data_IF_177029640839
#
_entry.id   IF_177029640839
#
_cell.length_a   1.000
_cell.length_b   1.000
_cell.length_c   1.000
_cell.angle_alpha   90.00
_cell.angle_beta   90.00
_cell.angle_gamma   90.00
#
_symmetry.space_group_name_H-M   'P 1'
#
loop_
_entity.id
_entity.type
_entity.pdbx_description
1 polymer ?
#
# COMPACT_ATOMS: atom_id res chain seq x y z
N UNK A 1 32.81 -11.95 -19.19
CA UNK A 1 33.10 -11.35 -17.56
C UNK A 1 31.26 -10.47 -17.36
N UNK A 2 31.20 -10.79 -15.69
CA UNK A 2 30.28 -10.45 -15.01
C UNK A 2 30.71 -8.99 -14.42
N UNK A 3 30.73 -7.69 -15.08
CA UNK A 3 30.21 -6.82 -13.96
C UNK A 3 29.78 -6.38 -12.97
N UNK A 4 31.02 -6.68 -11.93
CA UNK A 4 30.23 -6.84 -10.63
C UNK A 4 29.75 -4.91 -10.60
N UNK A 5 28.50 -5.02 -10.00
CA UNK A 5 27.67 -4.12 -9.36
C UNK A 5 28.31 -3.15 -8.41
N UNK A 6 28.91 -2.55 -8.99
CA UNK A 6 29.40 -1.31 -8.03
C UNK A 6 28.58 -0.53 -6.50
N UNK A 7 27.74 -0.29 -7.50
CA UNK A 7 26.71 -0.06 -5.76
C UNK A 7 24.99 -0.85 -5.69
N UNK A 8 25.33 -2.14 -4.81
CA UNK A 8 24.42 -2.78 -4.80
C UNK A 8 23.45 -2.20 -3.51
N UNK A 9 22.11 -2.04 -4.11
CA UNK A 9 21.01 -1.62 -3.75
C UNK A 9 19.19 -2.65 -3.44
N UNK A 10 19.28 -2.75 -2.19
CA UNK A 10 17.78 -3.45 -2.23
C UNK A 10 17.22 -3.10 -0.53
N UNK A 11 15.82 -3.52 -1.06
CA UNK A 11 14.70 -3.41 0.17
C UNK A 11 13.99 -3.83 1.10
N UNK A 12 14.35 -4.08 2.13
CA UNK A 12 14.32 -5.36 3.21
C UNK A 12 12.79 -4.80 3.70
N UNK A 13 12.08 -5.62 3.64
CA UNK A 13 10.77 -5.51 4.45
C UNK A 13 9.95 -6.97 4.21
N UNK A 14 8.67 -6.86 5.04
CA UNK A 14 7.96 -8.19 5.04
C UNK A 14 7.08 -8.30 3.88
N UNK A 15 7.08 -9.60 3.06
CA UNK A 15 6.39 -9.99 1.96
C UNK A 15 4.88 -10.00 2.10
N UNK A 16 4.12 -9.94 3.06
CA UNK A 16 2.97 -10.07 3.55
C UNK A 16 2.65 -9.23 4.41
N UNK A 17 1.34 -9.15 4.44
CA UNK A 17 0.87 -7.72 5.43
C UNK A 17 -0.86 -7.68 4.81
N UNK A 18 -1.46 -7.40 6.51
CA UNK A 18 -2.79 -7.47 5.98
C UNK A 18 -3.31 -5.67 6.09
N UNK A 19 -4.31 -5.19 5.42
CA UNK A 19 -4.54 -4.23 5.34
C UNK A 19 -4.76 -3.37 6.30
N UNK A 20 -3.53 -1.84 6.35
CA UNK A 20 -3.96 -1.31 7.31
C UNK A 20 -3.27 -1.43 8.38
N UNK A 21 -2.00 -2.45 8.63
CA UNK A 21 -1.12 -2.59 9.05
C UNK A 21 -0.17 -1.63 9.10
N UNK A 22 0.74 -1.36 10.12
CA UNK A 22 2.53 -0.42 9.51
C UNK A 22 3.12 -1.72 9.40
N UNK A 23 4.18 -1.16 7.92
CA UNK A 23 4.81 -1.64 7.23
C UNK A 23 6.37 -0.63 7.55
N UNK A 24 7.66 -1.36 7.94
CA UNK A 24 8.72 -0.81 7.92
C UNK A 24 9.19 -1.38 6.83
N UNK A 25 9.47 -0.38 5.58
CA UNK A 25 10.69 -0.69 4.16
C UNK A 25 12.23 -0.31 5.15
N UNK A 26 13.17 -1.19 5.22
CA UNK A 26 14.48 -0.86 5.49
C UNK A 26 15.37 -0.96 3.76
N UNK A 27 15.93 0.29 3.40
CA UNK A 27 16.81 0.80 1.91
C UNK A 27 18.02 0.64 2.20
N UNK A 28 18.39 -0.31 2.02
CA UNK A 28 19.68 -0.74 1.75
C UNK A 28 20.70 -0.95 0.80
N UNK A 29 21.77 0.00 1.05
CA UNK A 29 22.88 0.68 0.06
C UNK A 29 24.51 0.15 0.72
N UNK A 30 25.52 -0.25 -0.84
CA UNK A 30 26.53 -0.97 -0.15
C UNK A 30 27.56 -0.58 -1.51
N UNK A 31 28.62 0.09 -1.35
CA UNK A 31 29.61 0.24 -2.56
C UNK A 31 30.95 -1.22 -2.61
N UNK A 32 30.40 -2.18 -3.52
CA UNK A 32 31.24 -2.76 -3.42
C UNK A 32 32.37 -2.63 -4.86
N UNK A 33 32.35 -1.24 -5.39
CA UNK A 33 32.89 -1.06 -6.00
C UNK A 33 34.50 -0.61 -5.44
N UNK A 34 35.34 0.14 -5.86
CA UNK A 34 37.16 0.47 -5.50
C UNK A 34 37.21 1.91 -5.43
N UNK A 35 35.81 2.65 -5.70
CA UNK A 35 36.28 3.83 -6.05
C UNK A 35 35.19 4.81 -5.06
N UNK A 36 35.09 5.85 -4.39
CA UNK A 36 34.11 7.11 -3.69
C UNK A 36 33.09 7.14 -4.43
N UNK A 37 31.70 6.87 -3.87
CA UNK A 37 30.68 7.25 -4.53
C UNK A 37 30.06 9.04 -4.00
N UNK A 38 30.23 9.97 -4.67
CA UNK A 38 30.44 11.24 -4.58
C UNK A 38 28.65 11.78 -4.74
N UNK A 39 28.69 12.62 -3.78
CA UNK A 39 26.76 13.36 -4.08
C UNK A 39 25.92 12.27 -4.10
N UNK A 40 25.57 11.32 -3.42
CA UNK A 40 24.72 10.40 -3.48
C UNK A 40 23.17 10.80 -3.55
N UNK A 41 22.67 10.38 -3.98
CA UNK A 41 20.94 11.30 -3.69
C UNK A 41 19.80 9.92 -4.03
N UNK A 42 19.48 9.32 -2.85
CA UNK A 42 18.38 8.25 -2.41
C UNK A 42 16.67 9.03 -2.65
N UNK A 43 15.86 8.25 -3.18
CA UNK A 43 14.61 8.47 -3.92
C UNK A 43 14.21 7.22 -3.81
N UNK A 44 12.97 7.09 -2.65
CA UNK A 44 12.30 6.05 -1.86
C UNK A 44 11.06 6.26 -2.43
N UNK A 45 10.33 5.90 -2.87
CA UNK A 45 8.79 5.73 -3.36
C UNK A 45 7.69 4.47 -2.71
N UNK A 46 6.99 4.97 -1.99
CA UNK A 46 6.55 3.74 -1.43
C UNK A 46 4.76 3.43 -2.05
N UNK A 47 4.59 2.31 -1.99
CA UNK A 47 3.46 1.89 -2.62
C UNK A 47 2.61 2.52 -2.96
N UNK A 48 1.54 2.42 -3.71
CA UNK A 48 0.35 3.06 -4.21
C UNK A 48 -0.76 3.23 -2.97
N UNK A 49 -1.60 3.92 -2.46
CA UNK A 49 -2.70 3.87 -1.39
C UNK A 49 -1.74 4.10 0.05
N UNK A 50 -0.13 4.01 -0.04
CA UNK A 50 0.27 4.07 1.32
C UNK A 50 -0.47 5.38 2.21
N UNK A 51 -0.31 5.02 3.12
CA UNK A 51 -0.43 6.09 3.93
C UNK A 51 0.29 6.45 5.37
N UNK A 52 0.53 8.04 5.30
CA UNK A 52 1.87 8.58 5.81
C UNK A 52 1.07 9.75 6.71
N UNK A 53 2.00 10.51 7.32
CA UNK A 53 1.47 11.04 8.83
C UNK A 53 1.50 12.52 7.91
N UNK A 54 1.90 12.76 6.94
CA UNK A 54 2.32 13.82 6.10
C UNK A 54 1.84 13.80 4.60
N UNK A 55 0.95 12.41 4.28
CA UNK A 55 0.71 12.62 3.37
C UNK A 55 1.65 12.03 1.75
N UNK A 56 2.98 12.51 2.29
CA UNK A 56 3.92 12.07 1.34
C UNK A 56 4.35 10.96 1.11
N UNK A 57 4.73 10.24 -0.51
CA UNK A 57 4.88 8.94 -1.07
C UNK A 57 6.07 8.97 -1.48
N UNK A 58 6.40 10.09 -1.84
CA UNK A 58 8.02 10.03 -2.55
C UNK A 58 8.82 11.05 -1.45
N UNK A 59 9.88 10.34 -1.11
CA UNK A 59 10.68 11.21 -0.47
C UNK A 59 12.30 10.74 -1.04
N UNK A 60 13.06 11.95 -0.85
CA UNK A 60 14.32 12.23 -1.62
C UNK A 60 15.27 12.52 -0.59
N UNK A 61 16.22 12.04 -0.50
CA UNK A 61 17.05 12.37 0.76
C UNK A 61 19.13 12.13 0.11
N UNK A 62 19.48 13.48 0.30
CA UNK A 62 21.52 13.60 0.16
C UNK A 62 21.70 12.40 1.53
N UNK A 63 22.69 11.67 0.95
CA UNK A 63 23.42 10.73 1.71
C UNK A 63 25.11 11.33 1.31
N UNK A 64 25.82 11.20 2.35
CA UNK A 64 26.78 11.16 2.78
C UNK A 64 27.53 10.55 1.58
N UNK A 65 28.93 10.82 1.07
CA UNK A 65 30.37 9.62 0.03
C UNK A 65 30.19 8.56 1.01
N UNK A 66 30.15 7.58 0.00
CA UNK A 66 29.84 6.01 0.03
C UNK A 66 31.10 5.99 -0.59
N UNK A 67 32.28 5.60 0.73
CA UNK A 67 33.53 4.79 0.32
C UNK A 67 33.29 3.26 -0.01
N UNK A 68 34.29 2.91 -0.49
CA UNK A 68 34.64 1.41 -0.69
C UNK A 68 34.52 0.79 0.53
N UNK A 69 33.00 -0.42 0.46
CA UNK A 69 32.99 -1.32 1.31
C UNK A 69 32.33 -0.86 2.27
N UNK A 70 31.97 0.47 2.18
CA UNK A 70 30.53 0.94 3.36
C UNK A 70 29.67 0.47 2.67
N UNK A 71 28.74 0.18 3.87
CA UNK A 71 27.26 0.06 4.03
C UNK A 71 26.58 0.48 4.76
N UNK A 72 25.31 0.82 4.33
CA UNK A 72 24.10 1.86 5.49
C UNK A 72 22.88 1.37 4.95
N UNK A 73 22.24 2.13 5.62
CA UNK A 73 20.53 1.74 5.39
C UNK A 73 20.06 3.14 5.43
N UNK A 74 18.58 3.46 5.34
CA UNK A 74 17.16 4.47 5.71
C UNK A 74 16.09 3.56 5.74
N UNK A 75 15.51 3.80 6.61
CA UNK A 75 13.68 3.53 7.04
C UNK A 75 13.31 4.31 6.76
N UNK A 76 11.86 3.49 6.28
CA UNK A 76 10.47 4.72 6.05
C UNK A 76 9.10 3.20 6.83
N UNK A 77 8.43 4.26 6.75
CA UNK A 77 7.28 3.71 7.29
C UNK A 77 6.18 4.06 7.09
N UNK A 78 5.07 3.29 6.85
CA UNK A 78 4.08 3.62 6.29
C UNK A 78 2.93 2.45 6.44
N UNK A 79 1.50 2.68 6.05
CA UNK A 79 0.12 1.70 6.03
C UNK A 79 -0.07 1.66 4.87
N UNK A 80 -0.13 0.23 4.43
CA UNK A 80 -0.68 -0.28 3.04
C UNK A 80 -2.15 -0.56 3.36
N UNK A 81 -2.89 0.31 2.54
CA UNK A 81 -3.99 0.06 1.94
C UNK A 81 -4.50 -0.60 0.41
N UNK A 82 -4.94 -1.69 0.38
CA UNK A 82 -4.96 -2.07 -1.26
C UNK A 82 -6.38 -3.59 -0.91
N UNK A 83 -6.49 -4.00 -1.88
CA UNK A 83 -7.45 -5.38 -2.56
C UNK A 83 -6.74 -6.71 -1.80
N UNK A 84 -7.46 -7.39 -1.38
CA UNK A 84 -6.84 -8.72 -1.02
C UNK A 84 -6.10 -9.42 -2.18
N UNK A 85 -4.91 -10.34 -2.03
CA UNK A 85 -4.10 -10.50 -2.78
C UNK A 85 -3.57 -9.61 -3.80
N UNK A 86 -3.80 -7.95 -3.41
CA UNK A 86 -2.54 -7.62 -4.20
C UNK A 86 -1.96 -6.90 -3.85
N UNK A 87 -0.51 -6.61 -5.10
CA UNK A 87 0.82 -6.14 -4.85
C UNK A 87 1.10 -5.10 -4.49
N UNK A 88 1.55 -4.35 -3.23
CA UNK A 88 2.07 -3.22 -3.11
C UNK A 88 3.48 -3.53 -3.59
N UNK A 89 3.84 -2.36 -4.42
CA UNK A 89 5.39 -2.03 -4.88
C UNK A 89 6.12 -1.13 -4.68
N UNK A 90 6.99 -0.82 -3.47
CA UNK A 90 8.15 -0.16 -3.17
C UNK A 90 9.15 0.01 -3.98
N UNK A 91 9.78 1.23 -4.31
CA UNK A 91 10.43 1.40 -5.16
C UNK A 91 11.40 2.37 -4.79
N UNK A 92 12.94 1.95 -5.03
CA UNK A 92 14.27 3.05 -5.05
C UNK A 92 15.00 3.10 -6.08
N UNK A 93 15.36 4.49 -6.01
CA UNK A 93 16.77 4.85 -6.41
C UNK A 93 17.76 5.40 -6.17
N UNK A 94 19.01 5.06 -5.91
CA UNK A 94 20.27 5.94 -5.68
C UNK A 94 20.93 6.13 -6.62
N UNK A 95 20.96 7.56 -7.20
CA UNK A 95 22.10 8.35 -7.94
C UNK A 95 23.19 8.67 -7.23
N UNK A 96 24.24 8.65 -8.43
CA UNK A 96 25.74 8.88 -7.23
C UNK A 96 27.17 9.27 -8.60
N UNK A 97 27.70 9.89 -8.35
CA UNK A 97 29.16 10.33 -9.27
C UNK A 97 30.39 9.38 -8.16
N UNK A 98 31.22 8.36 -9.32
CA UNK A 98 32.18 7.92 -8.65
C UNK A 98 33.17 8.91 -8.97
N UNK A 99 33.89 8.82 -7.74
CA UNK A 99 35.09 9.73 -8.05
C UNK A 99 35.90 9.62 -8.83
N UNK A 100 36.17 10.69 -9.76
CA UNK A 100 36.87 10.78 -10.52
C UNK A 100 36.57 10.80 -11.74
N UNK A 101 35.03 10.76 -12.13
CA UNK A 101 33.91 10.64 -13.04
C UNK A 101 33.30 11.69 -13.41
N UNK A 102 32.82 12.47 -14.16
CA UNK A 102 31.85 13.55 -14.22
C UNK A 102 30.43 13.08 -14.93
N UNK A 103 30.27 12.08 -14.47
CA UNK A 103 28.74 11.40 -14.87
C UNK A 103 28.20 10.85 -13.88
N UNK A 104 27.13 10.80 -13.16
CA UNK A 104 25.88 10.34 -12.81
C UNK A 104 25.25 8.91 -13.34
N UNK A 105 25.24 8.25 -12.10
CA UNK A 105 25.26 6.66 -12.52
C UNK A 105 23.97 6.41 -11.59
N UNK A 106 22.75 5.56 -11.67
CA UNK A 106 21.53 5.36 -10.64
C UNK A 106 21.55 4.07 -10.99
N UNK A 107 21.37 3.43 -10.12
CA UNK A 107 20.63 2.42 -8.89
C UNK A 107 18.84 2.11 -8.82
N UNK A 108 18.66 0.90 -9.38
CA UNK A 108 17.10 1.15 -9.33
C UNK A 108 16.95 -0.39 -8.80
N UNK A 109 15.76 -0.40 -7.57
CA UNK A 109 15.13 -1.17 -6.82
C UNK A 109 13.96 -1.30 -6.63
N UNK A 110 13.38 -2.68 -6.41
CA UNK A 110 11.49 -2.63 -6.19
C UNK A 110 11.66 -3.81 -4.72
N UNK A 111 10.67 -3.88 -4.38
CA UNK A 111 10.36 -5.18 -3.63
C UNK A 111 8.67 -4.97 -3.49
N UNK A 112 7.96 -5.66 -3.57
CA UNK A 112 6.79 -6.13 -3.78
C UNK A 112 6.72 -6.93 -2.21
N UNK A 113 5.23 -6.77 -1.81
CA UNK A 113 4.59 -6.59 -0.42
C UNK A 113 2.97 -7.37 -0.95
N UNK A 114 2.76 -8.37 -0.50
CA UNK A 114 1.24 -9.17 -0.64
C UNK A 114 0.23 -8.46 0.48
N UNK A 115 -1.09 -8.05 -0.16
CA UNK A 115 -1.89 -7.96 0.92
C UNK A 115 -2.85 -9.33 1.03
N UNK A 116 -2.67 -9.94 2.36
CA UNK A 116 -3.15 -11.00 2.52
C UNK A 116 -4.78 -11.08 3.25
N UNK A 117 -4.90 -10.05 3.66
CA UNK A 117 -6.19 -9.97 4.51
C UNK A 117 -6.74 -8.49 3.99
N UNK A 118 -8.09 -8.04 4.12
CA UNK A 118 -8.77 -6.78 4.05
C UNK A 118 -9.32 -6.75 5.49
N UNK A 119 -9.56 -5.43 6.09
CA UNK A 119 -10.11 -5.10 7.61
C UNK A 119 -11.87 -5.86 7.36
N UNK A 120 -12.23 -5.28 6.16
CA UNK A 120 -13.92 -6.20 6.42
C UNK A 120 -14.31 -6.71 5.29
N UNK A 121 -15.02 -7.54 5.53
CA UNK A 121 -15.81 -8.75 4.48
C UNK A 121 -16.74 -8.26 4.56
N UNK A 122 -17.19 -7.88 3.05
CA UNK A 122 -18.79 -7.82 2.18
C UNK A 122 -19.10 -8.98 1.97
N UNK A 123 -20.49 -9.34 2.19
CA UNK A 123 -21.13 -10.47 1.18
C UNK A 123 -22.24 -9.86 1.39
N UNK A 124 -22.78 -10.41 0.00
CA UNK A 124 -24.55 -9.96 -0.55
C UNK A 124 -25.18 -11.42 -0.58
N UNK A 125 -25.88 -11.27 -0.02
CA UNK A 125 -26.97 -12.38 0.22
C UNK A 125 -28.28 -12.23 -1.28
N UNK A 126 -28.08 -12.59 -2.48
CA UNK A 126 -29.07 -12.04 -3.23
C UNK A 126 -29.93 -13.40 -3.70
N UNK A 127 -31.52 -13.15 -3.90
CA UNK A 127 -32.09 -13.92 -4.70
C UNK A 127 -31.32 -14.27 -6.72
N UNK A 128 -31.10 -15.85 -6.61
CA UNK A 128 -30.51 -16.23 -7.69
C UNK A 128 -31.90 -15.69 -8.65
N UNK A 129 -32.84 -15.69 -8.58
CA UNK A 129 -33.63 -15.07 -9.69
C UNK A 129 -34.40 -14.01 -9.43
N UNK A 130 -34.22 -12.66 -10.09
CA UNK A 130 -35.11 -11.56 -10.45
C UNK A 130 -36.50 -11.29 -11.42
N UNK A 131 -37.24 -11.26 -11.17
CA UNK A 131 -38.87 -11.04 -12.25
C UNK A 131 -38.70 -9.38 -12.47
N UNK A 132 -38.76 -9.01 -13.41
CA UNK A 132 -38.92 -7.47 -13.86
C UNK A 132 -40.17 -7.25 -13.39
N UNK A 133 -40.40 -5.90 -13.06
CA UNK A 133 -41.46 -5.21 -12.64
C UNK A 133 -41.65 -5.94 -10.74
N UNK A 134 -40.96 -6.40 -10.55
CA UNK A 134 -40.98 -7.27 -9.20
C UNK A 134 -40.13 -6.59 -8.08
N UNK A 135 -40.78 -6.50 -6.53
CA UNK A 135 -39.53 -6.16 -5.72
C UNK A 135 -38.79 -7.50 -5.41
N UNK A 136 -38.00 -7.24 -4.49
CA UNK A 136 -36.98 -8.10 -4.43
C UNK A 136 -35.99 -7.74 -3.62
N UNK A 137 -35.71 -8.90 -2.39
CA UNK A 137 -35.12 -8.02 -0.99
C UNK A 137 -33.77 -9.03 -1.09
N UNK A 138 -32.92 -8.46 -0.51
CA UNK A 138 -31.28 -8.75 -0.68
C UNK A 138 -30.71 -8.19 0.54
N UNK A 139 -29.80 -8.82 1.48
CA UNK A 139 -28.76 -8.41 2.05
C UNK A 139 -27.44 -8.56 2.00
N UNK A 140 -27.09 -7.43 2.29
CA UNK A 140 -25.43 -7.02 2.41
C UNK A 140 -25.26 -6.98 3.71
N UNK A 141 -24.25 -8.25 3.89
CA UNK A 141 -23.62 -8.69 5.56
C UNK A 141 -22.40 -7.75 5.27
N UNK A 142 -22.06 -7.29 6.78
CA UNK A 142 -20.48 -7.03 6.68
C UNK A 142 -19.93 -7.29 8.19
N UNK A 143 -18.44 -7.19 7.95
CA UNK A 143 -17.89 -8.60 9.29
C UNK A 143 -16.27 -7.55 9.93
N UNK A 144 -16.17 -6.86 10.10
CA UNK A 144 -14.89 -6.85 10.94
C UNK A 144 -13.68 -7.92 10.93
N UNK A 145 -12.62 -7.81 10.28
CA UNK A 145 -11.56 -8.71 10.42
C UNK A 145 -10.29 -8.74 11.23
N UNK A 146 -10.48 -7.26 12.00
CA UNK A 146 -9.31 -6.72 12.70
C UNK A 146 -9.29 -6.38 14.17
N UNK A 147 -8.26 -6.57 14.86
CA UNK A 147 -8.10 -6.50 16.44
C UNK A 147 -8.51 -4.87 16.81
N UNK A 148 -9.13 -3.84 15.99
CA UNK A 148 -9.07 -2.63 16.44
C UNK A 148 -10.27 -2.32 15.46
N UNK A 149 -11.01 -1.31 16.70
CA UNK A 149 -12.04 -0.57 16.15
C UNK A 149 -11.84 0.27 14.76
N UNK A 150 -12.77 0.08 13.92
CA UNK A 150 -13.04 0.64 12.76
C UNK A 150 -14.07 2.11 12.70
N UNK A 151 -13.62 3.24 12.74
CA UNK A 151 -14.26 4.19 13.27
C UNK A 151 -14.88 5.13 12.28
N UNK A 152 -16.51 5.81 11.81
CA UNK A 152 -16.84 6.34 10.92
C UNK A 152 -16.90 5.68 9.30
N UNK A 153 -17.14 4.39 9.23
CA UNK A 153 -17.29 4.02 8.02
C UNK A 153 -18.58 4.25 7.22
N UNK A 154 -18.62 4.69 5.81
CA UNK A 154 -19.56 4.53 5.20
C UNK A 154 -19.97 3.24 4.10
N UNK A 155 -21.04 2.63 3.85
CA UNK A 155 -21.46 1.68 2.88
C UNK A 155 -22.23 2.60 1.74
N UNK A 156 -21.71 2.35 0.89
CA UNK A 156 -22.31 3.24 -0.50
C UNK A 156 -22.34 1.84 -1.58
N UNK A 157 -24.20 1.54 -1.81
CA UNK A 157 -24.18 1.04 -2.99
C UNK A 157 -24.84 1.94 -4.27
N UNK A 158 -23.82 1.55 -5.42
CA UNK A 158 -23.89 2.74 -6.71
C UNK A 158 -25.09 1.40 -7.40
N UNK A 159 -25.94 2.88 -7.72
CA UNK A 159 -27.15 2.20 -8.59
C UNK A 159 -26.88 1.35 -9.87
N UNK A 160 -27.58 0.24 -9.94
CA UNK A 160 -27.58 -1.03 -11.12
C UNK A 160 -28.47 -0.23 -11.66
N UNK A 161 -28.00 0.08 -13.06
CA UNK A 161 -29.09 0.12 -14.38
C UNK A 161 -30.35 -0.34 -14.09
N UNK A 162 -31.72 -0.63 -14.06
CA UNK A 162 -33.27 -1.05 -13.83
C UNK A 162 -32.73 -1.27 -12.61
N UNK A 163 -32.48 -1.36 -11.42
CA UNK A 163 -32.99 -1.41 -9.74
C UNK A 163 -33.28 -0.30 -9.36
N UNK A 164 -34.18 -0.13 -8.25
CA UNK A 164 -34.47 1.50 -7.73
C UNK A 164 -34.97 0.73 -6.63
N UNK A 165 -33.84 1.15 -5.34
CA UNK A 165 -34.01 1.23 -3.90
C UNK A 165 -35.07 1.55 -3.19
N UNK A 166 -36.37 0.89 -3.22
CA UNK A 166 -37.54 1.35 -2.64
C UNK A 166 -37.21 1.90 -1.09
N UNK A 167 -36.65 0.92 0.17
CA UNK A 167 -36.46 1.08 1.62
C UNK A 167 -35.23 -0.12 1.88
N UNK A 168 -35.04 0.25 2.99
CA UNK A 168 -33.88 -0.64 3.65
C UNK A 168 -33.92 -0.61 5.17
N UNK A 169 -33.22 -1.65 5.87
CA UNK A 169 -33.05 -1.32 7.37
C UNK A 169 -31.61 -1.60 7.63
N UNK A 170 -31.12 -1.20 8.20
CA UNK A 170 -31.66 0.69 8.98
C UNK A 170 -31.94 1.53 7.27
N UNK A 171 -32.43 2.27 7.48
CA UNK A 171 -32.89 3.93 6.61
C UNK A 171 -31.41 4.05 6.25
N UNK A 172 -30.97 3.79 5.02
CA UNK A 172 -30.30 4.82 4.14
C UNK A 172 -30.59 6.18 4.36
N UNK A 173 -28.99 6.80 4.37
CA UNK A 173 -29.20 8.42 4.36
C UNK A 173 -29.60 9.33 3.20
N UNK A 174 -29.61 8.69 2.21
CA UNK A 174 -29.73 9.16 0.71
C UNK A 174 -30.11 7.98 -0.11
N UNK A 175 -30.37 7.14 -0.09
CA UNK A 175 -31.39 5.99 -0.49
C UNK A 175 -30.32 4.86 -1.15
N UNK A 176 -28.92 5.30 -1.16
CA UNK A 176 -27.48 4.51 -0.98
C UNK A 176 -26.51 4.19 -0.23
N UNK A 177 -26.30 5.18 0.80
CA UNK A 177 -25.49 5.31 1.99
C UNK A 177 -25.99 5.26 3.14
N UNK A 178 -25.25 4.62 3.87
CA UNK A 178 -25.67 3.80 5.31
C UNK A 178 -23.90 4.23 6.04
N UNK A 179 -24.26 4.84 7.53
CA UNK A 179 -22.92 4.73 8.27
C UNK A 179 -22.94 4.30 9.50
N UNK A 180 -21.41 3.76 9.26
CA UNK A 180 -21.49 2.76 10.09
C UNK A 180 -20.84 3.46 11.56
N UNK A 181 -20.76 4.02 12.53
CA UNK A 181 -19.97 4.82 13.62
C UNK A 181 -18.75 4.18 14.05
N UNK A 182 -18.99 2.96 14.47
CA UNK A 182 -18.04 2.23 14.83
C UNK A 182 -17.94 0.68 14.83
N UNK A 183 -17.12 0.15 14.26
CA UNK A 183 -17.27 -1.47 13.96
C UNK A 183 -16.43 -1.88 14.95
N UNK A 184 -16.66 -2.55 15.62
CA UNK A 184 -15.76 -3.54 16.52
C UNK A 184 -15.21 -5.03 16.11
N UNK A 185 -14.31 -5.75 16.80
CA UNK A 185 -13.34 -6.69 16.26
C UNK A 185 -14.63 -8.00 16.16
N UNK A 186 -14.71 -8.86 15.49
CA UNK A 186 -16.08 -9.58 15.54
C UNK A 186 -17.20 -9.06 15.27
N UNK A 187 -17.78 -7.88 15.09
CA UNK A 187 -18.88 -7.49 15.17
C UNK A 187 -18.99 -7.14 13.41
N UNK A 188 -20.30 -7.56 13.21
CA UNK A 188 -21.45 -7.25 11.95
C UNK A 188 -22.51 -7.10 11.80
#
# INVERSE_FOLDING_TARGET
IFSKEVLKLEILGTDTIKMGDEIEYTVKYKNNGNSVLQEPSLIFELPEHSLTEDGKTRFTQDLKDIYPGDENFVKFKTRLLGSENSLAIAKAWLSYMPKNLTVRFESYTTFSVKINSVPITLDFDLPSKAERGKEMQYSLNYFSNIDYPLENLSIKIDSINGFQLESSIPSSLDKSEWKIPTLNKAQG
#
